data_IF_367501091172
#
_entry.id   IF_367501091172
#
_cell.length_a   1.000
_cell.length_b   1.000
_cell.length_c   1.000
_cell.angle_alpha   90.00
_cell.angle_beta   90.00
_cell.angle_gamma   90.00
#
_symmetry.space_group_name_H-M   'P 1'
#
loop_
_entity.id
_entity.type
_entity.pdbx_description
1 polymer ?
#
# COMPACT_ATOMS: atom_id res chain seq x y z
N UNK A 1 -37.17 6.57 -0.93
CA UNK A 1 -36.15 6.74 -1.56
C UNK A 1 -34.59 6.87 -0.29
N UNK A 2 -34.31 6.11 0.49
CA UNK A 2 -33.05 6.26 1.28
C UNK A 2 -31.90 6.26 0.68
N UNK A 3 -31.48 7.62 1.22
CA UNK A 3 -30.30 8.16 0.50
C UNK A 3 -29.23 7.49 1.75
N UNK A 4 -28.25 6.96 1.39
CA UNK A 4 -27.03 5.62 2.25
C UNK A 4 -26.26 6.68 1.83
N UNK A 5 -26.33 7.17 2.77
CA UNK A 5 -25.35 8.30 3.75
C UNK A 5 -23.52 7.54 3.25
N UNK A 6 -22.99 7.81 1.71
CA UNK A 6 -21.51 7.02 1.71
C UNK A 6 -20.61 7.94 2.48
N UNK A 7 -20.50 7.35 3.78
CA UNK A 7 -19.67 7.84 5.13
C UNK A 7 -18.31 7.93 4.55
N UNK A 8 -17.59 9.13 4.48
CA UNK A 8 -16.33 9.66 4.01
C UNK A 8 -15.12 8.63 4.96
N UNK A 9 -15.64 7.99 5.72
CA UNK A 9 -14.75 7.47 6.84
C UNK A 9 -14.55 6.17 6.11
N UNK A 10 -15.50 5.17 5.34
CA UNK A 10 -15.70 4.03 5.57
C UNK A 10 -15.05 4.25 4.18
N UNK A 11 -15.05 5.03 3.25
CA UNK A 11 -13.84 4.91 1.70
C UNK A 11 -12.35 5.01 2.00
N UNK A 12 -12.92 5.77 2.76
CA UNK A 12 -11.42 6.00 3.26
C UNK A 12 -10.29 4.80 4.00
N UNK A 13 -11.30 3.89 4.69
CA UNK A 13 -10.36 2.45 5.15
C UNK A 13 -10.55 1.33 4.45
N UNK A 14 -11.64 1.37 3.61
CA UNK A 14 -11.81 0.21 2.47
C UNK A 14 -10.55 0.75 0.94
N UNK A 15 -10.27 1.86 0.86
CA UNK A 15 -9.32 2.42 0.07
C UNK A 15 -7.87 2.42 0.30
N UNK A 16 -7.43 2.14 1.55
CA UNK A 16 -6.54 1.91 2.06
C UNK A 16 -6.39 0.59 2.26
N UNK A 17 -7.23 -0.63 2.67
CA UNK A 17 -7.02 -2.15 2.46
C UNK A 17 -6.85 -2.62 0.91
N UNK A 18 -7.27 -2.06 -0.09
CA UNK A 18 -7.38 -1.79 -1.38
C UNK A 18 -6.13 -2.21 -1.52
N UNK A 19 -5.14 -0.91 -1.43
CA UNK A 19 -3.69 -0.45 -1.29
C UNK A 19 -3.01 -1.66 -1.05
N UNK A 20 -3.10 -2.03 0.13
CA UNK A 20 -2.53 -3.03 1.14
C UNK A 20 -2.49 -4.17 0.03
N UNK A 21 -3.85 -4.44 -0.32
CA UNK A 21 -3.81 -6.12 -1.02
C UNK A 21 -3.40 -6.02 -2.69
N UNK A 22 -3.53 -4.63 -3.16
CA UNK A 22 -2.44 -4.87 -4.12
C UNK A 22 -1.04 -4.80 -4.13
N UNK A 23 -0.62 -4.28 -2.81
CA UNK A 23 0.83 -4.21 -2.55
C UNK A 23 0.88 -5.39 -2.63
N UNK A 24 0.75 -6.54 -1.94
CA UNK A 24 0.75 -7.40 -1.69
C UNK A 24 0.84 -8.67 -2.98
N UNK A 25 -0.23 -8.09 -3.46
CA UNK A 25 0.20 -9.06 -4.81
C UNK A 25 1.16 -8.84 -5.93
N UNK A 26 1.43 -7.21 -5.86
CA UNK A 26 2.99 -6.97 -6.33
C UNK A 26 3.95 -7.57 -6.07
N UNK A 27 4.03 -7.31 -4.59
CA UNK A 27 5.57 -7.54 -3.96
C UNK A 27 5.69 -9.46 -3.82
N UNK A 28 4.74 -10.15 -4.17
CA UNK A 28 4.43 -11.95 -4.16
C UNK A 28 4.70 -12.14 -2.58
N UNK A 29 4.65 -13.67 -2.42
CA UNK A 29 4.96 -13.98 -1.31
C UNK A 29 6.28 -14.47 -0.63
N UNK A 30 7.20 -14.32 -1.56
CA UNK A 30 8.70 -14.22 -1.14
C UNK A 30 9.41 -12.92 -0.18
N UNK A 31 8.54 -12.08 -0.44
CA UNK A 31 8.95 -10.74 0.22
C UNK A 31 8.20 -10.35 1.22
N UNK A 32 6.85 -10.57 1.43
CA UNK A 32 5.79 -11.22 2.89
C UNK A 32 6.70 -11.54 4.02
N UNK A 33 7.44 -12.89 3.79
CA UNK A 33 8.39 -13.57 5.26
C UNK A 33 9.21 -12.06 5.82
N UNK A 34 9.53 -11.25 4.80
CA UNK A 34 10.50 -10.20 5.86
C UNK A 34 9.65 -9.22 6.09
N UNK A 35 7.97 -8.63 5.28
CA UNK A 35 7.76 -7.84 6.11
C UNK A 35 6.72 -8.00 7.50
N UNK A 36 7.57 -7.51 9.06
CA UNK A 36 7.00 -7.54 10.02
C UNK A 36 5.86 -6.56 10.10
N UNK A 37 5.35 -5.60 9.36
CA UNK A 37 4.13 -4.94 9.89
C UNK A 37 3.87 -4.08 8.25
N UNK A 38 2.61 -3.79 8.08
CA UNK A 38 2.27 -2.41 7.11
C UNK A 38 0.99 -2.04 7.21
N UNK A 39 0.85 -0.87 6.85
CA UNK A 39 -0.16 0.09 6.82
C UNK A 39 -0.25 1.04 6.01
N UNK A 40 -1.35 1.66 5.83
CA UNK A 40 -1.86 2.40 4.82
C UNK A 40 -2.61 3.55 5.69
N UNK A 41 -1.81 5.09 6.10
CA UNK A 41 -2.70 6.42 6.53
C UNK A 41 -2.06 7.44 5.32
N UNK A 42 -2.76 8.35 5.35
CA UNK A 42 -2.93 9.52 4.49
C UNK A 42 -2.76 9.15 3.31
N UNK A 43 -2.48 8.21 2.34
CA UNK A 43 -1.87 8.11 1.24
C UNK A 43 -1.13 7.67 1.06
N UNK A 44 -0.10 7.24 2.42
CA UNK A 44 1.25 6.90 2.80
C UNK A 44 0.86 5.39 3.02
N UNK A 45 1.48 4.34 2.03
CA UNK A 45 1.71 2.72 2.51
C UNK A 45 3.04 3.42 3.35
N UNK A 46 2.87 2.34 5.33
CA UNK A 46 4.34 2.21 5.45
C UNK A 46 4.60 1.12 5.54
N UNK A 47 6.03 0.35 5.28
CA UNK A 47 6.18 -0.92 5.39
C UNK A 47 7.14 -1.10 6.21
N UNK A 48 7.52 -2.19 7.57
CA UNK A 48 8.58 -2.47 8.65
C UNK A 48 8.82 -3.98 7.89
N UNK A 49 10.12 -3.74 7.59
CA UNK A 49 11.31 -4.09 6.91
C UNK A 49 11.84 -5.14 8.28
N UNK A 50 12.46 -6.34 8.33
CA UNK A 50 13.06 -7.15 9.21
C UNK A 50 14.99 -7.42 8.31
N UNK A 51 14.72 -6.98 7.11
CA UNK A 51 15.96 -7.36 6.29
C UNK A 51 16.16 -5.83 5.80
N UNK A 52 17.39 -5.33 6.14
CA UNK A 52 17.76 -3.93 5.59
C UNK A 52 18.35 -4.20 3.94
N UNK A 53 19.25 -5.47 4.16
CA UNK A 53 19.11 -5.39 2.01
C UNK A 53 17.84 -5.28 1.41
N UNK A 54 16.83 -5.76 1.99
CA UNK A 54 15.12 -5.80 0.80
C UNK A 54 14.76 -4.21 1.31
N UNK A 55 14.84 -3.82 2.00
CA UNK A 55 14.85 -2.05 2.47
C UNK A 55 15.76 -1.58 1.69
N UNK A 56 16.59 -2.04 1.23
CA UNK A 56 17.65 -1.09 0.32
C UNK A 56 17.37 -1.04 -1.36
N UNK A 57 16.84 -2.52 -1.35
CA UNK A 57 16.22 -2.92 -2.81
C UNK A 57 14.95 -2.11 -2.79
N UNK A 58 13.66 -2.19 -2.27
CA UNK A 58 12.77 -2.11 -2.23
C UNK A 58 12.89 -0.52 -2.09
N UNK A 59 13.68 0.42 -1.89
CA UNK A 59 13.64 1.61 -1.53
C UNK A 59 14.56 2.08 -3.45
N UNK A 60 14.61 1.49 -3.60
CA UNK A 60 15.47 1.96 -5.30
C UNK A 60 14.14 1.68 -6.28
N UNK A 61 12.97 0.49 -5.79
CA UNK A 61 11.91 -0.17 -6.72
C UNK A 61 10.76 0.60 -6.07
N UNK A 62 10.70 1.67 -5.21
CA UNK A 62 9.57 2.32 -4.29
C UNK A 62 8.73 2.83 -5.50
N UNK A 63 8.89 3.60 -6.41
CA UNK A 63 8.54 5.08 -7.36
C UNK A 63 7.52 3.70 -7.53
N UNK A 64 8.09 2.87 -8.58
CA UNK A 64 7.62 1.96 -9.12
C UNK A 64 6.49 1.57 -9.01
N UNK A 65 6.44 1.02 -7.39
CA UNK A 65 5.52 0.00 -6.75
C UNK A 65 4.30 0.72 -6.56
N UNK A 66 3.98 2.77 -6.19
CA UNK A 66 3.58 3.55 -5.86
C UNK A 66 2.58 3.37 -7.39
N UNK A 67 3.35 3.19 -8.24
CA UNK A 67 2.72 3.31 -9.83
C UNK A 67 2.17 2.68 -10.19
N UNK A 68 2.60 1.05 -9.98
CA UNK A 68 2.27 -0.03 -10.38
C UNK A 68 1.27 -0.53 -9.23
N UNK A 69 0.84 0.07 -7.86
CA UNK A 69 -0.13 0.14 -6.88
C UNK A 69 -1.47 1.04 -8.16
N UNK A 70 -1.14 1.90 -7.85
CA UNK A 70 -1.94 2.80 -8.11
C UNK A 70 -3.01 2.71 -9.93
N UNK A 71 -2.30 1.85 -10.67
CA UNK A 71 -2.78 1.55 -11.64
C UNK A 71 -3.02 0.35 -11.61
N UNK A 72 -3.16 -0.83 -11.04
CA UNK A 72 -3.78 -1.72 -10.17
C UNK A 72 -5.45 -1.67 -10.04
N UNK A 73 -5.48 -0.42 -9.05
CA UNK A 73 -6.57 0.08 -8.67
C UNK A 73 -6.90 1.01 -9.95
N UNK A 74 -6.51 1.67 -10.22
CA UNK A 74 -7.39 2.38 -11.54
C UNK A 74 -7.67 3.77 -10.93
N UNK A 75 -6.85 4.45 -10.06
CA UNK A 75 -7.36 5.79 -8.91
C UNK A 75 -5.62 6.24 -8.57
N UNK A 76 -5.42 7.15 -8.16
CA UNK A 76 -4.36 7.79 -7.58
C UNK A 76 -4.63 8.03 -5.70
N UNK A 77 -4.68 7.30 -5.34
CA UNK A 77 -4.51 6.83 -4.07
C UNK A 77 -3.57 6.73 -3.02
N UNK A 78 -2.25 5.97 -3.59
CA UNK A 78 -0.76 6.25 -2.78
C UNK A 78 -0.16 6.89 -3.10
N UNK A 79 0.30 7.89 -2.50
CA UNK A 79 1.02 9.49 -2.85
C UNK A 79 2.64 8.53 -2.66
N UNK A 80 2.82 7.94 -1.40
CA UNK A 80 4.40 7.07 -1.41
C UNK A 80 4.49 6.06 -0.59
N UNK A 81 5.44 5.51 -0.48
CA UNK A 81 5.64 4.04 0.20
C UNK A 81 6.88 4.74 1.08
N UNK A 82 7.13 4.66 2.45
CA UNK A 82 7.44 4.39 3.61
C UNK A 82 8.45 3.23 4.12
N UNK A 83 9.97 2.95 4.25
CA UNK A 83 10.17 1.73 4.16
C UNK A 83 10.84 1.85 5.70
N UNK A 84 10.96 0.97 7.10
CA UNK A 84 11.63 1.23 7.98
C UNK A 84 11.97 -0.17 8.22
#
# INVERSE_FOLDING_TARGET
>A
MKKISKKPKLKKKLDGVEALDQLNTILGKNLQAYITNKYFQNGIIYIHLSSSVLRSELSYQKQGLVESVNQNIGRKIVKDIVLK
#
